data_IF_672555239371
#
_entry.id   IF_672555239371
#
_cell.length_a   1.000
_cell.length_b   1.000
_cell.length_c   1.000
_cell.angle_alpha   90.00
_cell.angle_beta   90.00
_cell.angle_gamma   90.00
#
_symmetry.space_group_name_H-M   'P 1'
#
loop_
_entity.id
_entity.type
_entity.pdbx_description
1 polymer ?
#
# COMPACT_ATOMS: atom_id res chain seq x y z
N UNK A 1 -6.20 28.70 -9.56
CA UNK A 1 -4.86 28.95 -8.39
C UNK A 1 -4.74 28.17 -7.28
N UNK A 2 -4.11 27.07 -7.71
CA UNK A 2 -3.74 25.86 -6.43
C UNK A 2 -2.87 26.64 -5.54
N UNK A 3 -3.49 26.20 -4.15
CA UNK A 3 -2.86 26.69 -2.76
C UNK A 3 -1.40 25.85 -2.68
N UNK A 4 -0.10 26.85 -2.59
CA UNK A 4 0.83 25.71 -2.49
C UNK A 4 1.03 25.09 -0.85
N UNK A 5 1.39 23.77 -1.09
CA UNK A 5 1.70 22.93 0.06
C UNK A 5 2.72 23.12 0.50
N UNK A 6 3.30 24.40 0.70
CA UNK A 6 4.13 24.72 1.61
C UNK A 6 5.39 24.30 1.21
N UNK A 7 6.32 24.60 2.22
CA UNK A 7 7.54 24.20 2.20
C UNK A 7 7.84 22.27 1.28
N UNK A 8 7.31 21.69 1.80
CA UNK A 8 6.75 20.59 1.39
C UNK A 8 6.35 19.63 -0.38
N UNK A 9 5.43 20.68 -0.60
CA UNK A 9 5.03 20.98 -1.68
C UNK A 9 6.33 21.47 -2.83
N UNK A 10 7.24 22.37 -2.62
CA UNK A 10 8.17 23.28 -3.07
C UNK A 10 9.16 21.70 -2.75
N UNK A 11 9.68 21.08 -2.06
CA UNK A 11 10.32 20.33 -2.23
C UNK A 11 10.27 18.99 -3.23
N UNK A 12 8.83 18.90 -3.26
CA UNK A 12 8.19 17.73 -4.07
C UNK A 12 8.58 18.22 -5.89
N UNK A 13 8.00 19.41 -5.54
CA UNK A 13 7.92 19.85 -6.82
C UNK A 13 9.82 19.96 -7.75
N UNK A 14 10.49 20.78 -6.89
CA UNK A 14 11.90 20.05 -7.27
C UNK A 14 12.45 19.23 -7.85
N UNK A 15 11.47 18.32 -7.00
CA UNK A 15 12.25 16.00 -7.45
C UNK A 15 11.34 16.17 -8.53
N UNK A 16 10.65 16.70 -9.59
CA UNK A 16 9.81 16.25 -10.60
C UNK A 16 8.52 16.15 -9.95
N UNK A 17 7.47 15.85 -9.24
CA UNK A 17 6.35 16.06 -8.70
C UNK A 17 5.57 16.30 -9.72
N UNK A 18 4.35 15.64 -10.13
CA UNK A 18 3.19 16.27 -11.07
C UNK A 18 2.05 16.58 -10.12
N UNK A 19 1.04 17.51 -10.00
CA UNK A 19 0.24 17.53 -8.93
C UNK A 19 -1.07 17.35 -9.96
N UNK A 20 -2.20 16.30 -9.27
CA UNK A 20 -3.46 16.31 -9.68
C UNK A 20 -4.81 16.34 -9.38
N UNK A 21 -5.59 16.53 -9.21
CA UNK A 21 -6.87 16.76 -8.87
C UNK A 21 -7.71 15.40 -8.87
N UNK A 22 -7.93 14.67 -7.61
CA UNK A 22 -8.56 13.49 -7.99
C UNK A 22 -10.17 14.16 -7.49
N UNK A 23 -10.75 13.28 -8.08
CA UNK A 23 -12.68 13.74 -8.02
C UNK A 23 -13.26 12.54 -7.67
N UNK A 24 -14.19 12.25 -6.45
CA UNK A 24 -14.56 11.57 -5.88
C UNK A 24 -16.11 11.42 -6.58
N UNK A 25 -16.10 10.03 -7.14
CA UNK A 25 -17.39 9.49 -7.98
C UNK A 25 -18.49 8.83 -6.84
N UNK A 26 -17.88 8.02 -6.05
CA UNK A 26 -18.47 7.05 -5.26
C UNK A 26 -18.05 6.95 -4.06
N UNK A 27 -18.70 5.94 -3.37
CA UNK A 27 -17.93 5.51 -2.01
C UNK A 27 -19.16 4.11 -1.48
N UNK A 28 -18.05 3.02 -1.15
CA UNK A 28 -18.31 1.58 -0.22
C UNK A 28 -17.88 1.92 0.94
N UNK A 29 -18.80 1.90 2.22
CA UNK A 29 -18.38 1.36 3.51
C UNK A 29 -17.91 -0.54 3.56
N UNK A 30 -16.74 -0.87 3.30
CA UNK A 30 -16.60 -2.26 2.78
C UNK A 30 -16.58 -2.65 3.93
N UNK A 31 -16.25 -2.20 5.74
CA UNK A 31 -16.58 -2.93 6.66
C UNK A 31 -16.54 -1.53 7.67
N UNK A 32 -16.75 -1.52 9.09
CA UNK A 32 -17.03 -0.59 9.78
C UNK A 32 -15.84 0.39 9.76
N UNK A 33 -14.51 0.04 9.29
CA UNK A 33 -13.23 0.26 9.54
C UNK A 33 -12.32 0.31 8.28
N UNK A 34 -13.28 0.23 6.96
CA UNK A 34 -12.83 -0.05 5.91
C UNK A 34 -13.57 0.59 5.00
N UNK A 35 -13.47 1.91 4.10
CA UNK A 35 -14.16 2.54 3.64
C UNK A 35 -13.34 2.50 2.31
N UNK A 36 -14.14 2.08 0.73
CA UNK A 36 -13.41 2.54 -0.34
C UNK A 36 -13.94 3.73 -1.20
N UNK A 37 -13.05 4.39 -1.74
CA UNK A 37 -13.93 5.49 -2.69
C UNK A 37 -13.49 5.55 -4.22
N UNK A 38 -14.50 5.60 -5.13
CA UNK A 38 -13.68 5.56 -6.30
C UNK A 38 -13.95 6.93 -6.71
N UNK A 39 -12.45 6.91 -7.83
CA UNK A 39 -12.16 8.35 -8.20
C UNK A 39 -11.80 8.31 -9.43
N UNK A 40 -12.22 10.02 -10.15
CA UNK A 40 -11.30 10.15 -11.23
C UNK A 40 -10.01 10.98 -11.23
N UNK A 41 -8.86 10.70 -12.44
CA UNK A 41 -7.79 10.50 -11.54
C UNK A 41 -7.06 11.89 -12.25
N UNK A 42 -7.97 12.82 -13.08
CA UNK A 42 -7.31 14.18 -13.74
C UNK A 42 -6.18 13.81 -14.84
N UNK A 43 -6.85 12.74 -15.26
CA UNK A 43 -5.43 12.60 -16.49
C UNK A 43 -4.06 11.92 -15.73
N UNK A 44 -4.20 11.64 -14.26
CA UNK A 44 -2.77 11.21 -13.82
C UNK A 44 -2.37 9.96 -14.43
N UNK A 45 -2.81 8.94 -14.50
CA UNK A 45 -3.14 7.53 -15.12
C UNK A 45 -2.36 7.52 -16.70
N UNK A 46 -2.98 8.77 -17.52
CA UNK A 46 -2.19 8.55 -18.53
C UNK A 46 -0.64 9.42 -18.53
N UNK A 47 -0.96 10.28 -18.10
CA UNK A 47 0.50 11.14 -17.86
C UNK A 47 1.50 9.98 -16.77
N UNK A 48 1.57 9.15 -16.30
CA UNK A 48 2.33 8.64 -15.32
C UNK A 48 2.52 6.88 -15.79
N UNK A 49 1.41 6.34 -16.28
CA UNK A 49 1.74 5.03 -16.69
C UNK A 49 1.06 4.21 -15.15
N UNK A 50 0.77 2.73 -15.07
CA UNK A 50 0.78 2.32 -13.75
C UNK A 50 1.54 1.05 -13.60
N UNK A 51 1.60 0.38 -12.75
CA UNK A 51 2.42 -0.29 -11.98
C UNK A 51 1.35 -1.01 -10.80
N UNK A 52 1.72 -2.64 -10.93
CA UNK A 52 1.65 -2.92 -9.40
C UNK A 52 1.97 -2.25 -8.10
N UNK A 53 1.54 -2.07 -7.36
CA UNK A 53 1.53 -1.91 -5.76
C UNK A 53 2.03 0.14 -5.80
N UNK A 54 1.49 0.62 -6.73
CA UNK A 54 1.34 2.41 -6.89
C UNK A 54 0.07 2.87 -6.24
N UNK A 55 1.09 3.97 -5.79
CA UNK A 55 1.04 5.04 -4.86
C UNK A 55 0.87 6.13 -5.22
N UNK A 56 -0.11 7.05 -4.41
CA UNK A 56 -0.09 8.59 -4.62
C UNK A 56 -0.10 9.15 -3.14
N UNK A 57 0.67 10.49 -3.13
CA UNK A 57 0.28 11.37 -1.84
C UNK A 57 -0.88 12.25 -1.95
N UNK A 58 -1.89 11.72 -1.05
CA UNK A 58 -3.01 12.88 -1.25
C UNK A 58 -2.85 13.63 0.08
N UNK A 59 -3.35 15.02 -0.60
CA UNK A 59 -2.95 16.14 0.43
C UNK A 59 -4.20 16.67 1.12
N UNK A 60 -4.56 16.31 2.39
CA UNK A 60 -5.22 16.47 3.57
C UNK A 60 -5.28 17.86 4.33
N UNK A 61 -6.83 18.78 4.46
CA UNK A 61 -6.62 19.74 5.21
C UNK A 61 -6.22 19.60 6.88
N UNK A 62 -6.06 20.00 7.34
CA UNK A 62 -5.71 19.56 9.04
C UNK A 62 -5.20 20.71 9.82
N UNK A 63 -6.34 21.64 10.18
CA UNK A 63 -6.26 22.79 11.15
C UNK A 63 -6.04 23.65 10.27
N UNK A 64 -6.16 24.09 9.27
CA UNK A 64 -5.73 24.93 8.48
C UNK A 64 -3.98 25.16 7.70
N UNK A 65 -3.31 23.77 8.03
CA UNK A 65 -2.55 23.09 7.10
C UNK A 65 -2.29 22.02 6.70
N UNK A 66 -1.73 21.91 5.41
CA UNK A 66 -1.39 20.67 4.23
C UNK A 66 -0.82 19.54 5.12
N UNK A 67 -1.14 18.28 5.30
CA UNK A 67 -1.13 17.00 5.71
C UNK A 67 -0.99 16.06 4.59
N UNK A 68 -0.16 15.70 4.56
CA UNK A 68 0.27 14.76 3.36
C UNK A 68 0.14 12.53 3.43
N UNK A 69 -0.53 11.92 2.94
CA UNK A 69 -0.69 10.49 3.43
C UNK A 69 -0.42 10.09 1.83
N UNK A 70 0.19 8.81 1.94
CA UNK A 70 0.31 7.78 0.64
C UNK A 70 -1.15 7.00 0.83
N UNK A 71 -1.82 6.62 -0.30
CA UNK A 71 -2.66 5.91 -0.98
C UNK A 71 -2.51 4.60 -1.68
N UNK A 72 -2.16 3.36 -2.18
CA UNK A 72 -2.33 2.81 -2.67
C UNK A 72 -3.39 2.69 -4.27
N UNK A 73 -3.46 2.74 -5.56
CA UNK A 73 -4.39 2.69 -6.12
C UNK A 73 -5.28 1.48 -6.23
N UNK A 74 -6.31 1.26 -6.35
CA UNK A 74 -7.05 -0.08 -6.46
C UNK A 74 -7.29 0.20 -7.82
N UNK A 75 -7.72 -1.17 -8.79
CA UNK A 75 -7.93 -1.02 -9.92
C UNK A 75 -7.78 0.24 -10.75
N UNK A 76 -6.47 0.81 -11.20
CA UNK A 76 -6.45 1.47 -12.37
C UNK A 76 -6.90 1.42 -13.81
N UNK A 77 -7.63 2.40 -14.10
CA UNK A 77 -7.95 2.27 -15.63
C UNK A 77 -7.70 3.58 -16.23
N UNK A 78 -6.65 3.61 -17.05
CA UNK A 78 -5.68 4.62 -17.77
C UNK A 78 -6.88 4.70 -18.97
N UNK A 79 -7.52 4.09 -19.44
CA UNK A 79 -8.44 4.30 -20.55
C UNK A 79 -9.39 4.81 -19.75
N UNK A 80 -10.11 4.73 -18.86
CA UNK A 80 -11.18 5.52 -17.88
C UNK A 80 -10.69 6.58 -17.53
N UNK A 81 -10.00 6.47 -16.98
CA UNK A 81 -8.99 7.88 -16.39
C UNK A 81 -9.69 7.60 -14.55
N UNK A 82 -10.03 6.29 -14.13
CA UNK A 82 -10.61 6.15 -13.21
C UNK A 82 -10.33 5.14 -12.42
N UNK A 83 -9.86 4.79 -10.96
CA UNK A 83 -9.32 3.97 -10.18
C UNK A 83 -10.18 4.41 -8.85
N UNK A 84 -9.72 3.53 -7.28
CA UNK A 84 -10.31 3.63 -6.36
C UNK A 84 -9.00 3.86 -5.41
N UNK A 85 -9.69 4.12 -4.13
CA UNK A 85 -8.60 4.15 -3.11
C UNK A 85 -9.49 3.31 -1.65
N UNK A 86 -8.94 3.09 -1.01
CA UNK A 86 -9.33 2.24 -0.23
C UNK A 86 -8.64 2.63 1.52
N UNK A 87 -9.32 3.07 2.45
CA UNK A 87 -8.67 3.77 3.42
C UNK A 87 -9.06 2.67 4.34
N UNK A 88 -8.47 2.28 5.52
CA UNK A 88 -8.24 1.27 6.84
C UNK A 88 -8.28 2.75 7.83
N UNK A 89 -9.78 2.80 8.15
CA UNK A 89 -10.03 4.39 9.06
C UNK A 89 -9.81 3.84 10.48
N UNK A 90 -9.40 5.33 11.19
CA UNK A 90 -8.35 5.50 12.08
C UNK A 90 -8.93 6.74 12.62
N UNK A 91 -8.50 7.11 13.88
CA UNK A 91 -8.23 8.78 14.49
C UNK A 91 -7.41 9.36 13.35
N UNK A 92 -8.19 10.43 12.93
CA UNK A 92 -7.51 11.76 12.00
C UNK A 92 -7.93 11.92 11.07
N UNK A 93 -7.22 13.09 10.08
CA UNK A 93 -7.81 13.73 9.22
C UNK A 93 -7.79 13.29 7.72
N UNK A 94 -7.21 12.61 7.81
CA UNK A 94 -7.10 11.62 6.32
C UNK A 94 -8.44 10.47 6.51
N UNK A 95 -8.70 9.69 7.93
CA UNK A 95 -10.03 8.90 7.82
C UNK A 95 -11.23 10.33 7.68
N UNK A 96 -10.93 11.22 8.16
CA UNK A 96 -11.99 12.01 8.74
C UNK A 96 -12.60 12.64 7.47
N UNK A 97 -11.72 12.89 6.86
CA UNK A 97 -11.88 13.24 5.17
C UNK A 97 -12.80 12.16 4.54
N UNK A 98 -12.27 10.97 4.57
CA UNK A 98 -13.06 9.90 3.81
C UNK A 98 -14.21 9.16 4.24
N UNK A 99 -14.23 9.18 5.75
CA UNK A 99 -15.57 9.06 5.81
C UNK A 99 -17.10 10.57 5.49
N UNK A 100 -16.22 11.47 5.36
CA UNK A 100 -17.00 12.78 4.75
C UNK A 100 -17.15 13.21 3.62
N UNK A 101 -16.85 12.39 2.88
CA UNK A 101 -16.37 12.09 1.30
C UNK A 101 -17.38 11.36 0.84
N UNK A 102 -18.18 12.47 -0.45
CA UNK A 102 -19.24 12.50 -1.05
C UNK A 102 -18.73 12.82 -3.11
N UNK A 103 -19.46 12.20 -3.77
CA UNK A 103 -19.59 12.61 -5.42
C UNK A 103 -19.47 13.72 -5.57
N UNK A 104 -18.22 14.56 -6.11
CA UNK A 104 -18.12 15.90 -6.41
C UNK A 104 -17.11 16.13 -5.58
N UNK A 105 -16.73 15.98 -4.64
CA UNK A 105 -15.05 16.21 -3.44
C UNK A 105 -14.40 15.99 -4.37
N UNK A 106 -13.13 17.08 -4.26
CA UNK A 106 -11.83 16.95 -4.48
C UNK A 106 -10.90 16.42 -3.36
N UNK A 107 -9.85 16.36 -4.13
CA UNK A 107 -8.42 15.77 -3.58
C UNK A 107 -7.29 16.21 -4.66
N UNK A 108 -6.29 17.19 -3.87
CA UNK A 108 -4.96 17.32 -4.41
C UNK A 108 -4.28 16.00 -4.19
N UNK A 109 -3.50 15.49 -5.10
CA UNK A 109 -2.41 14.43 -5.55
C UNK A 109 -1.13 14.35 -6.17
N UNK A 110 -0.24 14.40 -5.56
CA UNK A 110 1.47 13.98 -5.88
C UNK A 110 1.82 12.54 -6.75
N UNK A 111 1.89 12.63 -7.64
CA UNK A 111 2.47 11.06 -8.35
C UNK A 111 4.29 11.02 -7.72
N UNK A 112 4.74 10.35 -6.94
CA UNK A 112 6.49 10.61 -6.76
C UNK A 112 6.88 9.80 -5.94
N UNK A 113 8.00 9.09 -6.33
CA UNK A 113 8.87 8.18 -5.65
C UNK A 113 7.90 6.33 -5.46
N UNK A 114 6.64 6.30 -6.52
CA UNK A 114 6.31 5.02 -6.64
C UNK A 114 7.12 4.44 -7.74
N UNK A 115 6.95 2.83 -7.57
CA UNK A 115 7.18 2.19 -8.55
C UNK A 115 7.46 0.38 -8.40
N UNK A 116 7.54 -0.28 -9.63
CA UNK A 116 7.62 -1.53 -9.02
C UNK A 116 9.21 -1.63 -9.98
N UNK A 117 9.23 -2.87 -9.93
CA UNK A 117 10.20 -4.00 -9.85
C UNK A 117 10.31 -4.96 -9.81
N UNK A 118 9.68 -5.77 -10.74
CA UNK A 118 9.46 -7.17 -11.05
C UNK A 118 10.81 -7.84 -10.51
N UNK A 119 10.78 -9.23 -9.61
CA UNK A 119 12.06 -9.42 -9.31
C UNK A 119 12.38 -10.47 -10.09
N UNK A 120 13.69 -10.76 -10.26
CA UNK A 120 14.53 -11.87 -11.37
C UNK A 120 15.71 -12.82 -10.81
N UNK A 121 15.73 -13.64 -10.68
CA UNK A 121 14.63 -14.91 -11.27
C UNK A 121 13.30 -14.73 -10.98
N UNK A 122 12.07 -15.21 -11.80
CA UNK A 122 10.83 -15.68 -11.17
C UNK A 122 10.59 -15.86 -10.26
N UNK A 123 10.07 -15.47 -8.50
CA UNK A 123 9.73 -16.15 -7.56
C UNK A 123 9.85 -17.44 -7.64
N UNK A 124 9.77 -18.32 -6.88
CA UNK A 124 9.29 -19.85 -6.55
C UNK A 124 8.32 -19.47 -6.16
N UNK A 125 8.39 -18.61 -4.66
CA UNK A 125 7.45 -18.43 -3.82
C UNK A 125 7.32 -17.20 -2.98
N UNK A 126 6.12 -16.37 -2.84
CA UNK A 126 6.07 -14.99 -2.42
C UNK A 126 5.84 -15.35 -0.55
N UNK A 127 6.61 -14.57 0.31
CA UNK A 127 6.27 -14.25 1.10
C UNK A 127 5.73 -13.02 1.78
N UNK A 128 4.43 -12.94 2.48
CA UNK A 128 4.25 -11.21 2.63
C UNK A 128 4.01 -10.68 3.58
N UNK A 129 3.90 -10.00 4.15
CA UNK A 129 3.44 -9.65 5.42
C UNK A 129 2.78 -8.05 4.86
N UNK A 130 1.47 -7.81 5.91
CA UNK A 130 0.79 -7.00 5.51
C UNK A 130 -0.03 -6.53 6.41
N UNK A 131 -1.01 -5.84 6.56
CA UNK A 131 -2.07 -5.26 7.35
C UNK A 131 -2.71 -4.86 6.41
N UNK A 132 -3.99 -3.90 7.20
CA UNK A 132 -5.45 -3.69 6.64
C UNK A 132 -4.97 -2.51 5.44
N UNK A 133 -4.08 -1.74 6.03
CA UNK A 133 -3.54 -0.57 5.42
C UNK A 133 -2.71 -0.62 4.03
N UNK A 134 -2.16 -1.62 3.81
CA UNK A 134 -1.88 -2.52 3.17
C UNK A 134 -1.90 -3.30 1.62
N UNK A 135 -3.23 -3.97 2.51
CA UNK A 135 -3.79 -4.47 1.41
C UNK A 135 -3.88 -4.60 0.07
N UNK A 136 -4.51 -2.97 -0.54
CA UNK A 136 -4.86 -2.76 -1.87
C UNK A 136 -3.32 -3.10 -2.40
N UNK A 137 -2.20 -2.83 -2.02
CA UNK A 137 -0.94 -3.08 -2.65
C UNK A 137 -0.83 -5.06 -2.67
N UNK A 138 -1.13 -5.56 -1.48
CA UNK A 138 -1.33 -6.71 -1.66
C UNK A 138 -1.62 -7.11 -2.37
N UNK A 139 -2.86 -6.80 -2.62
CA UNK A 139 -4.32 -7.19 -3.87
C UNK A 139 -3.12 -7.11 -5.60
N UNK A 140 -2.61 -6.03 -5.53
CA UNK A 140 -1.81 -5.82 -6.75
C UNK A 140 -0.23 -6.23 -6.74
N UNK A 141 -0.03 -7.03 -5.80
CA UNK A 141 1.20 -7.60 -5.61
C UNK A 141 1.04 -9.01 -6.13
N UNK A 142 -0.14 -9.94 -5.87
CA UNK A 142 -0.79 -11.17 -6.18
C UNK A 142 -0.88 -11.01 -7.38
N UNK A 143 -1.73 -9.93 -7.92
CA UNK A 143 -2.01 -10.02 -9.35
C UNK A 143 -0.96 -10.08 -10.48
N UNK A 144 -0.40 -9.37 -10.11
CA UNK A 144 0.91 -9.53 -10.78
C UNK A 144 1.89 -10.79 -10.49
N UNK A 145 2.10 -11.43 -9.44
CA UNK A 145 3.15 -12.52 -9.30
C UNK A 145 2.05 -13.78 -9.06
N UNK A 146 1.01 -13.86 -9.38
CA UNK A 146 -0.03 -15.18 -9.15
C UNK A 146 0.69 -16.08 -9.70
N UNK A 147 1.70 -16.29 -10.26
CA UNK A 147 2.01 -17.80 -11.12
C UNK A 147 3.10 -18.56 -9.44
N UNK A 148 3.36 -17.74 -8.74
CA UNK A 148 3.77 -18.11 -7.69
C UNK A 148 3.15 -18.50 -6.24
N UNK A 149 3.01 -19.60 -5.93
CA UNK A 149 1.76 -19.75 -4.81
C UNK A 149 2.91 -18.96 -3.41
N UNK A 150 1.94 -18.27 -3.02
CA UNK A 150 2.09 -17.28 -1.61
C UNK A 150 2.22 -17.66 0.10
N UNK A 151 2.59 -16.95 0.92
CA UNK A 151 2.42 -17.23 2.29
C UNK A 151 2.46 -15.79 2.70
N UNK A 152 1.51 -15.74 3.48
CA UNK A 152 0.90 -14.32 4.01
C UNK A 152 0.80 -14.21 5.90
N UNK A 153 1.70 -13.55 6.51
CA UNK A 153 1.00 -12.96 7.80
C UNK A 153 0.44 -11.95 7.25
N UNK A 154 -0.56 -11.96 7.63
CA UNK A 154 -1.65 -10.54 7.68
C UNK A 154 -1.69 -9.96 9.28
N UNK A 155 -1.34 -9.24 9.47
CA UNK A 155 -1.65 -8.18 11.15
C UNK A 155 -3.14 -8.05 10.72
N UNK A 156 -4.21 -8.58 12.21
CA UNK A 156 -5.76 -8.25 12.24
C UNK A 156 -6.38 -9.54 11.63
N UNK A 157 -7.12 -8.95 11.19
CA UNK A 157 -8.28 -9.89 10.61
C UNK A 157 -8.46 -9.68 8.94
N UNK A 158 -8.59 -10.83 8.36
CA UNK A 158 -8.96 -10.10 7.00
C UNK A 158 -10.47 -10.53 6.62
N UNK A 159 -11.59 -11.14 7.43
CA UNK A 159 -12.73 -10.97 7.51
C UNK A 159 -13.48 -9.42 7.57
N UNK A 160 -14.18 -9.54 5.74
CA UNK A 160 -14.96 -8.71 5.18
C UNK A 160 -14.30 -7.77 4.51
N UNK A 161 -13.06 -7.77 4.30
CA UNK A 161 -12.11 -7.21 3.53
C UNK A 161 -11.72 -7.21 2.49
N UNK A 162 -11.68 -6.83 1.07
CA UNK A 162 -11.59 -6.93 -0.39
C UNK A 162 -10.14 -7.62 -0.64
N UNK A 163 -9.96 -8.98 0.07
CA UNK A 163 -8.82 -9.84 -0.11
C UNK A 163 -8.70 -11.09 -1.49
N UNK A 164 -7.74 -10.80 -2.24
CA UNK A 164 -8.15 -11.64 -3.80
C UNK A 164 -7.44 -13.03 -3.77
N UNK A 165 -6.29 -12.85 -3.41
CA UNK A 165 -5.65 -14.30 -2.90
C UNK A 165 -6.57 -15.68 -2.13
N UNK A 166 -6.06 -16.43 -2.42
CA UNK A 166 -6.62 -17.41 -1.55
C UNK A 166 -6.41 -17.89 -0.01
N UNK A 167 -7.59 -17.54 0.78
CA UNK A 167 -7.51 -17.10 2.08
C UNK A 167 -6.93 -18.20 2.93
N UNK A 168 -6.54 -19.66 1.88
CA UNK A 168 -5.74 -20.54 2.48
C UNK A 168 -4.08 -20.25 2.89
N UNK A 169 -3.36 -19.28 2.01
CA UNK A 169 -2.30 -19.00 1.48
C UNK A 169 -2.18 -17.74 3.25
N UNK A 170 -3.08 -17.39 3.90
CA UNK A 170 -3.31 -16.36 4.91
C UNK A 170 -3.01 -16.75 6.06
N UNK A 171 -1.70 -16.18 7.08
CA UNK A 171 -1.66 -16.82 8.19
C UNK A 171 -2.60 -15.34 9.15
N UNK A 172 -3.53 -15.14 9.57
CA UNK A 172 -4.01 -14.15 10.20
C UNK A 172 -3.26 -13.63 11.66
N UNK A 173 -2.56 -12.94 12.40
CA UNK A 173 -1.70 -12.99 13.39
C UNK A 173 -2.98 -11.40 13.98
N UNK A 174 -2.25 -12.08 15.63
CA UNK A 174 -3.33 -10.69 16.25
C UNK A 174 -2.13 -10.05 16.48
N UNK A 175 -2.58 -8.64 16.15
CA UNK A 175 -1.78 -7.09 16.67
C UNK A 175 -0.43 -6.99 17.57
N UNK A 176 0.64 -6.87 17.46
CA UNK A 176 2.09 -6.98 18.05
C UNK A 176 2.76 -8.51 17.84
N UNK A 177 2.43 -9.37 17.33
CA UNK A 177 2.78 -10.69 17.37
C UNK A 177 3.54 -11.19 15.74
N UNK A 178 3.33 -10.44 14.83
CA UNK A 178 3.54 -10.02 13.45
C UNK A 178 4.84 -11.07 13.48
N UNK A 179 5.98 -9.75 14.19
CA UNK A 179 7.34 -10.39 14.36
C UNK A 179 7.65 -11.35 14.85
N UNK A 180 7.38 -12.07 15.39
CA UNK A 180 7.89 -13.53 16.41
C UNK A 180 6.75 -14.78 15.99
N UNK A 181 5.24 -14.35 15.15
CA UNK A 181 5.06 -15.13 14.07
C UNK A 181 5.57 -15.66 12.80
N UNK A 182 6.31 -14.75 12.27
CA UNK A 182 7.02 -14.68 11.34
C UNK A 182 8.76 -15.36 11.57
N UNK A 183 9.50 -14.91 12.45
CA UNK A 183 10.02 -15.49 13.33
C UNK A 183 10.78 -17.09 13.29
N UNK A 184 9.31 -17.60 13.86
CA UNK A 184 8.64 -18.68 14.39
C UNK A 184 8.98 -19.73 12.65
N UNK A 185 8.62 -19.09 11.91
CA UNK A 185 8.20 -19.73 10.37
C UNK A 185 9.06 -19.39 9.56
N UNK A 186 9.38 -18.60 8.99
CA UNK A 186 9.83 -18.28 7.84
C UNK A 186 11.55 -18.60 7.59
N UNK A 187 12.23 -18.79 8.74
CA UNK A 187 13.43 -19.69 8.27
C UNK A 187 13.10 -20.96 7.65
N UNK A 188 12.86 -21.72 8.34
CA UNK A 188 12.07 -23.55 7.48
C UNK A 188 11.53 -22.79 6.08
N UNK A 189 10.65 -22.03 5.62
CA UNK A 189 10.18 -21.95 4.90
C UNK A 189 10.81 -21.10 3.52
N UNK A 190 12.25 -20.36 4.06
CA UNK A 190 12.97 -19.72 2.64
C UNK A 190 13.89 -20.91 2.79
N UNK A 191 14.49 -21.85 3.59
CA UNK A 191 15.28 -22.74 3.40
C UNK A 191 15.26 -24.02 2.36
N UNK A 192 14.14 -24.23 2.19
CA UNK A 192 12.58 -25.06 0.83
C UNK A 192 12.38 -24.26 -0.36
N UNK A 193 13.00 -23.30 -0.30
CA UNK A 193 12.37 -22.10 -1.14
C UNK A 193 13.62 -21.72 -2.32
N UNK A 194 13.84 -22.02 -3.29
CA UNK A 194 15.21 -21.93 -4.20
C UNK A 194 15.01 -20.27 -4.52
N UNK A 195 13.98 -19.68 -4.90
CA UNK A 195 13.88 -17.95 -5.61
C UNK A 195 12.89 -17.67 -4.91
N UNK A 196 12.89 -17.44 -3.25
CA UNK A 196 11.89 -16.91 -2.36
C UNK A 196 12.13 -15.12 -2.42
N UNK A 197 10.91 -14.35 -2.39
CA UNK A 197 10.79 -13.32 -2.82
C UNK A 197 10.23 -12.33 -1.69
N UNK A 198 10.63 -11.44 -0.85
CA UNK A 198 9.82 -11.06 0.67
C UNK A 198 9.32 -9.81 0.53
N UNK A 199 7.76 -9.57 0.79
CA UNK A 199 7.50 -8.40 0.67
C UNK A 199 7.09 -8.07 1.96
N UNK A 200 7.54 -6.45 2.26
CA UNK A 200 7.17 -6.20 3.67
C UNK A 200 6.37 -4.59 3.43
N UNK A 201 5.16 -4.92 4.21
CA UNK A 201 4.50 -3.51 4.05
C UNK A 201 3.14 -3.32 4.89
N UNK A 202 3.89 -3.37 6.30
CA UNK A 202 2.74 -2.90 7.82
C UNK A 202 3.01 -1.29 8.40
N UNK A 203 3.41 -1.34 9.64
CA UNK A 203 3.83 0.03 10.10
C UNK A 203 5.26 -0.31 9.99
N UNK A 204 5.92 1.23 10.73
CA UNK A 204 7.21 1.62 10.10
C UNK A 204 8.00 0.38 10.93
N UNK A 205 7.62 0.36 12.81
CA UNK A 205 8.51 -0.40 13.00
C UNK A 205 8.35 -1.46 13.00
N UNK A 206 7.64 -2.56 12.36
CA UNK A 206 7.56 -3.72 12.22
C UNK A 206 8.51 -4.20 10.80
N UNK A 207 8.08 -3.21 9.88
CA UNK A 207 8.77 -3.48 8.40
C UNK A 207 10.92 -3.41 8.64
N UNK A 208 10.86 -2.39 9.08
CA UNK A 208 11.96 -2.03 9.97
C UNK A 208 12.92 -3.15 10.48
N UNK A 209 12.42 -3.75 11.56
CA UNK A 209 12.60 -5.06 12.50
C UNK A 209 12.50 -6.24 11.40
N UNK A 210 11.46 -6.88 10.52
CA UNK A 210 11.75 -7.68 9.76
C UNK A 210 12.51 -7.79 8.80
N UNK A 211 12.72 -6.25 8.25
CA UNK A 211 13.49 -6.41 6.62
C UNK A 211 15.08 -6.58 7.26
N UNK A 212 15.28 -5.71 8.87
CA UNK A 212 16.75 -6.36 9.35
C UNK A 212 16.76 -7.33 9.84
N UNK A 213 15.79 -8.65 10.22
CA UNK A 213 15.76 -9.78 10.50
C UNK A 213 16.10 -10.68 9.30
N UNK A 214 15.24 -10.80 7.75
CA UNK A 214 15.66 -11.18 6.55
C UNK A 214 16.89 -10.82 6.30
N UNK A 215 17.48 -9.59 5.86
CA UNK A 215 18.55 -9.43 5.71
C UNK A 215 20.22 -9.99 6.29
N UNK A 216 19.99 -9.93 7.85
CA UNK A 216 20.86 -9.95 8.49
C UNK A 216 21.22 -11.33 8.80
N UNK A 217 20.11 -11.67 9.61
CA UNK A 217 20.00 -13.13 10.01
C UNK A 217 19.67 -13.87 9.26
N UNK A 218 18.72 -14.09 8.49
CA UNK A 218 18.43 -15.31 7.31
C UNK A 218 19.14 -15.19 6.05
N UNK A 219 20.03 -13.28 5.72
CA UNK A 219 20.80 -13.48 4.52
C UNK A 219 19.98 -13.78 3.24
N UNK A 220 18.84 -12.93 3.56
CA UNK A 220 17.92 -12.59 2.04
C UNK A 220 18.74 -11.69 1.13
N UNK A 221 19.14 -11.62 -0.13
CA UNK A 221 19.54 -10.79 -0.52
C UNK A 221 18.33 -9.52 -1.33
N UNK A 222 19.22 -8.47 -0.88
CA UNK A 222 18.38 -7.08 -1.38
C UNK A 222 17.28 -6.88 -2.41
N UNK A 223 17.55 -7.89 -3.36
CA UNK A 223 17.16 -7.70 -4.59
C UNK A 223 16.01 -8.50 -4.57
N UNK A 224 15.89 -9.64 -3.81
CA UNK A 224 14.61 -10.55 -3.27
C UNK A 224 13.62 -10.21 -2.20
N UNK A 225 13.81 -8.94 -1.44
CA UNK A 225 13.01 -8.02 -0.69
C UNK A 225 12.48 -6.54 -1.31
N UNK A 226 11.38 -6.46 -1.29
CA UNK A 226 10.93 -4.98 -0.92
C UNK A 226 10.31 -4.73 0.44
N UNK A 227 10.82 -3.88 0.97
CA UNK A 227 10.43 -3.40 2.94
C UNK A 227 9.89 -1.95 2.53
N UNK A 228 8.79 -1.17 2.86
CA UNK A 228 7.84 -0.47 3.07
C UNK A 228 7.22 0.14 4.14
N UNK A 229 7.35 1.20 5.14
CA UNK A 229 6.66 1.18 5.73
C UNK A 229 5.40 2.23 5.63
N UNK A 230 4.10 1.74 5.36
CA UNK A 230 2.94 2.08 5.40
C UNK A 230 2.77 3.39 5.95
N UNK A 231 2.51 2.81 7.75
CA UNK A 231 2.40 4.00 8.83
C UNK A 231 3.19 3.92 10.17
N UNK A 232 2.72 4.87 10.89
CA UNK A 232 3.89 4.64 11.61
C UNK A 232 2.69 4.78 12.95
N UNK A 233 3.01 3.87 13.80
CA UNK A 233 2.34 3.78 14.90
C UNK A 233 3.23 5.14 16.33
N UNK A 234 1.65 5.61 16.44
CA UNK A 234 2.23 6.96 17.60
C UNK A 234 2.16 6.41 18.44
#
# INVERSE_FOLDING_TARGET
>A
MGQGHGWQGTVLKLLGAKDFEFTVTGAEDVSSDYRRLHLTDGGMLAATGVHPTMWVRLWFENGGKPHQRAYTLVDPDPHAGTFSLEFALHEGCASDWARAAKPGNTIEATVQGTGFQRPRPEPSHVFAMADPASLPALNSLLDELGSAPATIWFEGNLDGLPFRGDPADVRTVPRHDLVDAVRADLPALLKSTEHPYIWIACDTTTTRTLSMYARKELGVAKDRMHALGYWRAT
#
